data_IF_494608854213
#
_entry.id   IF_494608854213
#
_cell.length_a   1.000
_cell.length_b   1.000
_cell.length_c   1.000
_cell.angle_alpha   90.00
_cell.angle_beta   90.00
_cell.angle_gamma   90.00
#
_symmetry.space_group_name_H-M   'P 1'
#
loop_
_entity.id
_entity.type
_entity.pdbx_description
1 polymer ?
#
# COMPACT_ATOMS: atom_id res chain seq x y z
N UNK A 1 -25.13 -73.33 34.24
CA UNK A 1 -23.53 -72.86 34.60
C UNK A 1 -22.90 -71.61 33.97
N UNK A 2 -23.71 -70.52 34.68
CA UNK A 2 -23.44 -68.87 34.18
C UNK A 2 -22.02 -68.46 34.57
N UNK A 3 -21.18 -68.06 33.43
CA UNK A 3 -20.80 -67.14 33.15
C UNK A 3 -20.49 -65.84 32.60
N UNK A 4 -20.86 -65.00 33.60
CA UNK A 4 -21.29 -63.49 33.59
C UNK A 4 -19.75 -62.63 32.73
N UNK A 5 -19.29 -62.32 31.92
CA UNK A 5 -18.57 -61.93 31.19
C UNK A 5 -18.66 -60.35 31.29
N UNK A 6 -18.16 -59.77 32.20
CA UNK A 6 -18.33 -57.93 32.90
C UNK A 6 -17.72 -56.98 31.36
N UNK A 7 -18.14 -56.89 30.48
CA UNK A 7 -17.70 -55.36 29.52
C UNK A 7 -17.54 -54.36 30.02
N UNK A 8 -16.76 -54.39 30.46
CA UNK A 8 -16.04 -52.60 31.21
C UNK A 8 -16.31 -51.99 29.67
N UNK A 9 -17.22 -51.18 29.58
CA UNK A 9 -16.80 -50.02 28.60
C UNK A 9 -16.09 -48.90 29.20
N UNK A 10 -15.49 -49.17 28.77
CA UNK A 10 -14.04 -47.46 29.05
C UNK A 10 -14.70 -46.46 27.98
N UNK A 11 -15.53 -45.68 28.91
CA UNK A 11 -16.01 -44.56 28.63
C UNK A 11 -14.62 -43.28 28.74
N UNK A 12 -14.77 -43.36 27.14
CA UNK A 12 -13.73 -42.17 26.74
C UNK A 12 -14.26 -41.17 27.32
N UNK A 13 -14.06 -40.41 28.56
CA UNK A 13 -14.37 -38.98 28.51
C UNK A 13 -13.97 -37.83 27.65
N UNK A 14 -14.94 -37.40 27.24
CA UNK A 14 -14.61 -36.39 26.34
C UNK A 14 -14.00 -34.97 27.15
N UNK A 15 -12.57 -35.13 27.22
CA UNK A 15 -11.75 -34.19 27.12
C UNK A 15 -12.04 -33.10 27.10
N UNK A 16 -12.56 -31.87 27.34
CA UNK A 16 -13.01 -30.59 26.50
C UNK A 16 -11.76 -29.95 26.24
N UNK A 17 -11.36 -30.01 25.56
CA UNK A 17 -9.97 -29.04 24.92
C UNK A 17 -9.85 -28.49 24.67
N UNK A 18 -10.14 -27.52 25.64
CA UNK A 18 -10.21 -25.95 24.96
C UNK A 18 -8.73 -25.41 24.38
N UNK A 19 -7.85 -25.55 23.78
CA UNK A 19 -6.84 -24.69 23.39
C UNK A 19 -6.35 -23.38 24.29
N UNK A 20 -5.02 -23.52 25.26
CA UNK A 20 -5.10 -22.15 25.77
C UNK A 20 -5.27 -20.83 25.19
N UNK A 21 -6.50 -19.91 25.46
CA UNK A 21 -5.90 -18.37 24.32
C UNK A 21 -4.70 -17.88 24.84
N UNK A 22 -4.29 -17.55 23.65
CA UNK A 22 -2.55 -17.35 23.29
C UNK A 22 -2.69 -16.33 24.45
N UNK A 23 -1.05 -15.94 25.04
CA UNK A 23 -1.20 -14.99 25.64
C UNK A 23 -1.51 -13.88 25.63
N UNK A 24 -1.91 -12.55 25.61
CA UNK A 24 -2.83 -11.83 25.13
C UNK A 24 -1.37 -10.80 25.13
N UNK A 25 -0.58 -10.71 26.22
CA UNK A 25 0.77 -10.19 26.42
C UNK A 25 2.01 -10.74 26.04
N UNK A 26 1.56 -10.14 24.44
CA UNK A 26 2.76 -9.78 23.39
C UNK A 26 3.09 -8.15 23.71
N UNK A 27 4.51 -7.55 24.32
CA UNK A 27 4.70 -6.38 24.64
C UNK A 27 5.22 -6.05 22.80
N UNK A 28 4.77 -6.33 21.78
CA UNK A 28 4.65 -5.27 20.65
C UNK A 28 3.11 -4.44 20.31
N UNK A 29 2.26 -4.61 20.73
CA UNK A 29 1.14 -3.79 20.18
C UNK A 29 0.70 -2.67 21.37
N UNK A 30 0.49 -1.48 20.46
CA UNK A 30 -0.32 -0.66 20.72
C UNK A 30 -1.84 -0.40 21.32
N UNK A 31 -2.30 -1.63 21.04
CA UNK A 31 -3.41 -1.61 22.02
C UNK A 31 -4.73 -1.66 21.05
N UNK A 32 -4.57 -1.48 19.66
CA UNK A 32 -5.20 -1.67 18.74
C UNK A 32 -5.19 -3.06 18.16
N UNK A 33 -6.97 -3.44 17.69
CA UNK A 33 -7.22 -4.31 16.43
C UNK A 33 -6.01 -4.70 15.89
N UNK A 34 -5.61 -5.98 15.10
CA UNK A 34 -4.77 -5.99 14.29
C UNK A 34 -5.46 -5.75 13.50
N UNK A 35 -4.41 -4.81 11.87
CA UNK A 35 -4.95 -4.85 10.85
C UNK A 35 -5.73 -5.76 9.81
N UNK A 36 -6.69 -5.85 9.27
CA UNK A 36 -7.17 -7.20 8.09
C UNK A 36 -6.60 -6.83 7.36
N UNK A 37 -6.34 -8.12 6.42
CA UNK A 37 -5.66 -8.27 5.63
C UNK A 37 -5.78 -6.97 4.18
N UNK A 38 -7.06 -6.67 3.83
CA UNK A 38 -7.20 -5.68 3.01
C UNK A 38 -6.38 -4.16 3.58
N UNK A 39 -5.92 -3.98 4.83
CA UNK A 39 -5.28 -3.05 5.01
C UNK A 39 -3.92 -3.23 4.50
N UNK A 40 -3.74 -4.32 5.18
CA UNK A 40 -2.02 -4.68 4.77
C UNK A 40 -1.85 -4.56 3.08
N UNK A 41 -2.74 -5.29 2.10
CA UNK A 41 -2.43 -5.25 0.86
C UNK A 41 -2.62 -3.49 0.59
N UNK A 42 -3.66 -2.65 0.83
CA UNK A 42 -3.23 -1.31 0.36
C UNK A 42 -2.48 -0.56 0.42
N UNK A 43 -2.24 -0.89 2.16
CA UNK A 43 -0.67 -0.14 2.02
C UNK A 43 0.42 -0.64 0.88
N UNK A 44 0.48 -2.04 1.38
CA UNK A 44 1.74 -2.63 0.08
C UNK A 44 1.58 -1.78 -1.71
N UNK A 45 0.51 -1.55 -2.16
CA UNK A 45 0.06 -1.28 -2.89
C UNK A 45 0.76 -0.10 -3.36
N UNK A 46 0.19 0.78 -2.31
CA UNK A 46 1.05 2.36 -2.37
C UNK A 46 2.60 2.42 -2.22
N UNK A 47 3.18 1.52 -1.68
CA UNK A 47 4.55 1.45 -1.31
C UNK A 47 5.00 1.10 -2.43
N UNK A 48 4.62 -0.43 -3.18
CA UNK A 48 5.39 -0.90 -3.87
C UNK A 48 5.10 -0.29 -5.59
N UNK A 49 3.99 0.69 -5.87
CA UNK A 49 3.32 1.30 -7.07
C UNK A 49 4.60 2.63 -6.73
N UNK A 50 4.70 3.27 -5.77
CA UNK A 50 5.34 4.41 -5.95
C UNK A 50 7.17 4.06 -5.82
N UNK A 51 7.78 2.83 -5.16
CA UNK A 51 8.88 2.11 -5.10
C UNK A 51 9.21 1.78 -6.78
N UNK A 52 8.11 1.49 -7.63
CA UNK A 52 8.24 1.24 -9.25
C UNK A 52 8.45 2.44 -9.85
N UNK A 53 7.40 3.06 -9.56
CA UNK A 53 7.83 4.67 -10.33
C UNK A 53 8.37 5.83 -10.34
N UNK A 54 9.22 5.42 -9.28
CA UNK A 54 10.50 6.06 -8.41
C UNK A 54 11.76 4.86 -8.54
N UNK A 55 12.03 4.15 -9.28
CA UNK A 55 12.30 3.62 -9.12
C UNK A 55 14.20 3.76 -9.69
N UNK A 56 14.31 5.13 -10.52
CA UNK A 56 15.24 5.77 -10.52
C UNK A 56 15.99 6.67 -9.83
N UNK A 57 15.19 7.16 -8.73
CA UNK A 57 14.91 7.91 -7.65
C UNK A 57 16.01 7.28 -5.78
N UNK A 58 16.85 7.87 -6.08
CA UNK A 58 17.59 7.36 -4.72
C UNK A 58 17.77 8.20 -3.32
N UNK A 59 16.92 9.90 -3.37
CA UNK A 59 16.80 10.47 -2.71
C UNK A 59 15.58 10.94 -1.91
N UNK A 60 15.13 9.41 -1.56
CA UNK A 60 13.40 9.74 -0.67
C UNK A 60 13.20 7.98 0.15
N UNK A 61 12.62 7.95 1.12
CA UNK A 61 12.35 6.57 1.44
C UNK A 61 11.14 6.36 1.88
N UNK A 62 10.63 5.56 1.58
CA UNK A 62 9.04 5.14 1.86
C UNK A 62 8.87 3.97 2.56
N UNK A 63 8.15 3.44 3.43
CA UNK A 63 7.71 2.58 4.41
C UNK A 63 6.41 2.96 4.66
N UNK A 64 5.74 1.97 5.40
CA UNK A 64 4.38 1.69 6.38
C UNK A 64 4.55 0.57 7.72
N UNK A 65 3.39 1.03 8.40
CA UNK A 65 3.56 0.33 9.69
C UNK A 65 5.05 0.45 10.60
N UNK A 66 5.58 1.51 10.46
CA UNK A 66 7.08 1.55 10.85
C UNK A 66 6.90 2.52 12.21
N UNK A 67 7.68 2.57 13.42
CA UNK A 67 7.19 3.89 14.41
C UNK A 67 8.42 5.21 13.76
N UNK A 68 7.39 5.84 14.21
CA UNK A 68 8.35 7.19 13.92
C UNK A 68 8.56 8.00 15.34
N UNK A 69 9.72 8.08 15.99
CA UNK A 69 10.02 8.38 17.18
C UNK A 69 10.37 10.05 16.98
N UNK A 70 9.51 10.39 17.02
CA UNK A 70 9.58 12.37 17.49
C UNK A 70 9.85 13.28 18.48
N UNK A 71 10.33 12.31 19.52
CA UNK A 71 10.39 13.36 20.77
C UNK A 71 11.53 12.28 21.19
N UNK A 72 12.84 13.14 21.71
CA UNK A 72 13.83 12.39 22.72
C UNK A 72 13.58 12.35 24.05
N UNK A 73 13.06 13.11 24.31
CA UNK A 73 12.98 13.74 25.63
C UNK A 73 11.75 12.69 26.22
N UNK A 74 10.93 12.39 25.75
CA UNK A 74 9.50 11.17 26.00
C UNK A 74 9.78 9.87 25.35
N UNK A 75 11.10 9.32 24.96
CA UNK A 75 11.20 8.03 24.64
C UNK A 75 10.98 7.48 25.62
N UNK A 76 11.01 7.52 26.73
CA UNK A 76 10.56 6.56 28.03
C UNK A 76 8.89 6.86 28.53
N UNK A 77 7.73 7.36 27.37
CA UNK A 77 6.57 7.70 27.51
C UNK A 77 5.83 7.46 26.54
N UNK A 78 6.83 6.04 25.56
CA UNK A 78 6.36 5.99 23.70
C UNK A 78 5.49 6.98 22.94
N UNK A 79 6.15 8.20 23.12
CA UNK A 79 5.66 9.22 21.53
C UNK A 79 6.12 8.73 20.47
N UNK A 80 5.33 7.74 19.63
CA UNK A 80 5.61 6.88 18.72
C UNK A 80 4.30 7.39 17.75
N UNK A 81 4.76 7.45 16.29
CA UNK A 81 3.97 6.85 15.54
C UNK A 81 4.08 6.29 14.44
N UNK A 82 3.11 4.81 13.86
CA UNK A 82 3.19 4.63 13.26
C UNK A 82 2.37 4.42 12.43
N UNK A 83 2.55 5.26 10.96
CA UNK A 83 1.69 5.71 10.03
C UNK A 83 1.56 4.53 8.97
N UNK A 84 0.09 4.56 8.22
CA UNK A 84 0.33 2.83 7.30
C UNK A 84 1.06 3.88 6.40
N UNK A 85 1.29 4.49 5.60
CA UNK A 85 2.09 4.71 5.20
C UNK A 85 3.13 6.37 4.99
N UNK A 86 4.23 6.38 4.71
CA UNK A 86 4.45 7.74 4.94
C UNK A 86 5.86 7.27 3.58
N UNK A 87 6.20 8.89 3.56
CA UNK A 87 7.57 9.30 2.28
C UNK A 87 8.20 10.26 3.15
N UNK A 88 9.44 10.45 3.02
CA UNK A 88 10.40 11.50 3.54
C UNK A 88 11.48 11.55 2.42
N UNK A 89 11.62 13.11 1.71
CA UNK A 89 11.98 13.09 0.59
C UNK A 89 13.46 13.87 1.38
N UNK A 90 14.77 13.77 0.09
CA UNK A 90 15.91 14.41 0.52
C UNK A 90 16.95 13.72 1.39
N UNK A 91 16.35 12.14 1.24
CA UNK A 91 16.95 10.77 1.77
C UNK A 91 17.43 9.66 1.63
N UNK A 92 18.21 9.34 1.88
CA UNK A 92 18.86 8.22 1.52
C UNK A 92 17.67 6.86 1.07
N UNK A 93 17.95 6.04 -0.13
CA UNK A 93 16.80 4.94 0.10
C UNK A 93 17.31 3.62 1.15
N UNK A 94 18.26 3.77 2.32
CA UNK A 94 18.20 2.07 2.72
C UNK A 94 16.99 1.61 2.99
N UNK A 95 16.97 0.11 2.88
CA UNK A 95 15.87 -0.27 3.42
C UNK A 95 16.00 -1.21 4.67
N UNK A 96 17.08 -0.85 5.17
CA UNK A 96 17.56 -1.53 6.65
C UNK A 96 16.95 -0.77 7.90
N UNK A 97 16.00 0.08 7.39
CA UNK A 97 15.79 0.38 8.40
C UNK A 97 14.68 -0.47 9.62
N UNK A 98 14.89 -0.18 10.82
CA UNK A 98 14.10 -0.78 11.67
C UNK A 98 13.30 0.49 12.46
N UNK A 99 13.04 1.72 12.06
CA UNK A 99 11.96 2.39 12.40
C UNK A 99 12.70 4.06 12.22
N UNK A 100 11.68 5.13 12.03
CA UNK A 100 12.06 6.64 11.58
C UNK A 100 12.69 7.28 12.91
N UNK A 101 13.89 7.58 13.90
CA UNK A 101 14.10 8.24 14.47
C UNK A 101 14.42 9.44 14.03
N UNK A 102 13.60 10.63 15.09
CA UNK A 102 13.45 11.95 14.04
C UNK A 102 15.19 12.39 13.97
N UNK A 103 15.48 12.37 15.33
CA UNK A 103 17.11 13.26 15.75
C UNK A 103 18.08 12.04 15.17
N UNK A 104 17.82 11.11 15.03
CA UNK A 104 19.19 10.68 14.02
C UNK A 104 18.86 10.48 12.48
N UNK A 105 17.76 10.91 12.12
CA UNK A 105 17.69 11.27 10.56
C UNK A 105 17.99 13.07 10.39
N UNK A 106 18.37 13.48 11.16
CA UNK A 106 18.86 15.11 10.86
C UNK A 106 17.47 15.77 11.32
N UNK A 107 16.53 15.25 12.07
CA UNK A 107 15.30 16.48 12.53
C UNK A 107 14.75 16.04 11.16
N UNK A 108 14.85 14.95 9.85
CA UNK A 108 14.05 14.88 9.10
C UNK A 108 12.32 13.85 9.62
N UNK A 109 11.05 14.70 9.16
CA UNK A 109 9.73 14.25 9.42
C UNK A 109 8.91 13.84 7.93
N UNK A 110 8.04 12.96 8.52
CA UNK A 110 7.45 12.43 6.61
C UNK A 110 7.06 13.69 6.11
N UNK A 111 7.09 13.86 4.77
CA UNK A 111 6.76 15.10 3.72
C UNK A 111 5.55 14.49 3.33
N UNK A 112 5.20 13.00 3.24
CA UNK A 112 3.69 12.70 3.22
C UNK A 112 2.91 11.71 3.81
N UNK A 113 1.75 11.67 4.84
CA UNK A 113 1.42 10.51 5.50
C UNK A 113 0.12 10.23 4.64
N UNK A 114 0.06 8.70 4.80
CA UNK A 114 -1.33 8.14 4.22
C UNK A 114 -1.79 7.52 5.31
N UNK A 115 -2.91 7.47 5.98
CA UNK A 115 -3.75 6.75 7.01
C UNK A 115 -4.80 5.76 6.50
N UNK A 116 -4.93 4.63 6.50
CA UNK A 116 -5.80 3.53 5.63
C UNK A 116 -6.76 3.47 7.17
N UNK A 117 -7.97 4.50 7.32
CA UNK A 117 -9.10 4.06 8.60
C UNK A 117 -9.66 2.82 8.51
N UNK A 118 -9.93 2.41 10.03
CA UNK A 118 -10.81 1.60 10.31
C UNK A 118 -11.74 1.91 11.42
N UNK A 119 -12.76 1.16 11.43
CA UNK A 119 -13.82 1.80 12.62
C UNK A 119 -13.69 2.44 13.89
N UNK A 120 -12.45 1.92 14.36
CA UNK A 120 -11.48 1.58 15.37
C UNK A 120 -10.87 3.28 15.39
N UNK A 121 -10.25 3.29 14.34
CA UNK A 121 -8.99 4.60 14.30
C UNK A 121 -9.46 5.97 13.65
N UNK A 122 -11.14 5.49 12.79
CA UNK A 122 -11.41 7.17 12.10
C UNK A 122 -11.62 8.25 13.08
N UNK A 123 -12.06 8.50 14.36
CA UNK A 123 -11.86 9.30 14.90
C UNK A 123 -10.57 9.96 15.40
N UNK A 124 -9.44 8.94 16.33
CA UNK A 124 -8.18 9.23 16.02
C UNK A 124 -7.57 10.00 14.99
N UNK A 125 -7.48 9.08 13.56
CA UNK A 125 -6.71 9.83 12.57
C UNK A 125 -7.53 11.01 11.85
N UNK A 126 -8.87 11.64 12.32
CA UNK A 126 -9.41 12.72 11.61
C UNK A 126 -9.14 13.58 13.02
N UNK A 127 -8.75 13.23 13.92
CA UNK A 127 -8.85 14.19 15.35
C UNK A 127 -7.27 14.42 15.64
N UNK A 128 -7.26 13.82 16.78
CA UNK A 128 -5.24 13.56 17.32
C UNK A 128 -4.38 13.52 16.37
N UNK A 129 -4.52 12.73 15.45
CA UNK A 129 -3.37 12.55 14.61
C UNK A 129 -3.04 13.09 13.86
N UNK A 130 -4.45 14.22 13.06
CA UNK A 130 -4.32 15.14 12.22
C UNK A 130 -3.52 16.68 12.78
N UNK A 131 -3.98 16.79 13.99
CA UNK A 131 -3.55 17.88 14.88
C UNK A 131 -2.10 18.02 14.92
N UNK A 132 -1.80 15.93 15.36
CA UNK A 132 -0.18 16.12 15.57
C UNK A 132 0.59 15.98 14.17
N UNK A 133 0.30 15.85 13.42
CA UNK A 133 0.67 15.63 11.89
C UNK A 133 0.76 17.07 11.21
N UNK A 134 0.11 18.07 11.73
CA UNK A 134 0.01 19.65 11.22
C UNK A 134 0.90 20.30 12.05
N UNK A 135 0.89 20.17 13.51
CA UNK A 135 1.41 21.23 14.32
C UNK A 135 2.74 20.12 14.67
N UNK A 136 2.90 19.45 14.85
CA UNK A 136 4.32 18.94 15.29
C UNK A 136 5.63 18.38 14.23
N UNK A 137 4.31 17.61 13.35
CA UNK A 137 5.29 16.86 12.31
C UNK A 137 5.69 18.02 11.08
N UNK A 138 4.79 18.88 11.11
CA UNK A 138 4.21 19.59 9.57
C UNK A 138 4.51 18.80 8.34
N UNK A 139 3.98 17.46 8.21
CA UNK A 139 3.81 16.93 7.34
C UNK A 139 3.13 17.77 6.26
N UNK A 140 3.66 17.79 4.61
CA UNK A 140 3.00 18.66 3.95
C UNK A 140 1.84 18.12 3.14
N UNK A 141 1.88 16.69 2.53
CA UNK A 141 0.39 16.19 2.64
C UNK A 141 -0.11 15.34 3.53
N UNK A 142 -0.80 15.31 3.83
CA UNK A 142 -1.62 14.32 4.60
C UNK A 142 -2.81 13.48 4.16
N UNK A 143 -3.24 12.22 4.13
CA UNK A 143 -4.01 11.49 3.38
C UNK A 143 -5.35 10.71 4.62
N UNK A 144 -5.93 10.47 4.02
CA UNK A 144 -6.85 8.92 4.65
C UNK A 144 -8.18 8.77 4.09
N UNK A 145 -7.97 7.20 4.11
CA UNK A 145 -9.10 6.54 3.10
C UNK A 145 -9.57 5.23 3.99
N UNK A 146 -10.43 4.75 3.99
CA UNK A 146 -11.49 3.79 4.29
C UNK A 146 -11.45 2.93 3.37
N UNK A 147 -10.25 1.36 3.37
CA UNK A 147 -10.72 0.67 2.67
C UNK A 147 -12.22 -0.15 2.49
N UNK A 148 -12.92 0.02 3.06
CA UNK A 148 -14.48 -0.58 2.74
C UNK A 148 -15.09 0.51 2.45
N UNK A 149 -14.67 1.87 2.65
CA UNK A 149 -15.62 2.99 1.93
C UNK A 149 -14.61 3.99 0.76
N UNK A 150 -15.21 3.38 -0.45
CA UNK A 150 -14.99 4.13 -1.45
C UNK A 150 -14.52 5.56 -1.90
N UNK A 151 -15.57 6.03 -0.88
CA UNK A 151 -15.65 7.89 -1.22
C UNK A 151 -15.67 8.66 0.24
N UNK A 152 -14.74 7.66 1.07
CA UNK A 152 -13.79 8.23 2.16
C UNK A 152 -12.56 8.93 2.24
N UNK A 153 -12.23 8.72 0.87
CA UNK A 153 -10.92 9.47 0.43
C UNK A 153 -10.80 11.04 1.08
N UNK A 154 -9.77 11.61 1.72
CA UNK A 154 -10.00 12.86 1.98
C UNK A 154 -8.50 13.00 2.48
N UNK A 155 -7.79 14.64 2.03
CA UNK A 155 -6.52 14.66 1.79
C UNK A 155 -6.47 16.48 2.21
N UNK A 156 -5.42 16.51 2.76
CA UNK A 156 -5.10 18.26 3.19
C UNK A 156 -3.57 18.22 3.09
N UNK A 157 -3.49 19.57 2.38
CA UNK A 157 -2.00 20.32 2.70
C UNK A 157 -1.90 21.11 3.14
N UNK A 158 -0.33 21.54 3.70
CA UNK A 158 -0.28 21.75 5.01
C UNK A 158 -0.03 23.37 4.16
N UNK A 159 -0.62 24.36 4.97
CA UNK A 159 -0.17 25.76 4.60
C UNK A 159 0.51 26.61 6.25
N UNK A 160 1.62 26.67 6.01
CA UNK A 160 2.26 27.31 6.61
C UNK A 160 1.99 28.08 7.59
N UNK A 161 0.88 29.32 7.04
CA UNK A 161 0.32 30.21 8.18
C UNK A 161 -1.30 30.13 8.72
N UNK A 162 -2.05 28.71 7.79
CA UNK A 162 -3.25 28.02 8.03
C UNK A 162 -3.27 27.19 7.96
N UNK A 163 -2.51 26.68 8.32
CA UNK A 163 -2.50 24.97 8.74
C UNK A 163 -3.10 24.11 7.69
N UNK A 164 -3.69 23.11 8.22
CA UNK A 164 -4.14 22.04 6.96
C UNK A 164 -5.36 22.54 6.35
N UNK A 165 -5.11 22.50 5.05
CA UNK A 165 -6.46 23.17 4.02
C UNK A 165 -6.40 21.89 3.30
N UNK A 166 -8.19 21.75 3.18
CA UNK A 166 -8.66 20.56 2.20
C UNK A 166 -7.90 20.35 0.79
N UNK A 167 -7.56 19.28 0.31
CA UNK A 167 -7.74 19.51 -1.20
C UNK A 167 -8.63 19.30 -2.21
N UNK A 168 -9.08 20.23 -2.64
CA UNK A 168 -9.88 19.97 -3.70
C UNK A 168 -10.10 18.91 -4.49
N UNK A 169 -10.84 17.82 -5.11
CA UNK A 169 -10.79 16.77 -5.93
C UNK A 169 -10.86 17.70 -7.32
N UNK A 170 -10.15 17.04 -8.32
CA UNK A 170 -10.90 17.25 -9.52
C UNK A 170 -11.77 16.68 -9.98
N UNK A 171 -12.02 16.50 -12.06
CA UNK A 171 -13.06 15.76 -12.11
C UNK A 171 -12.77 14.66 -12.10
N UNK A 172 -11.95 13.65 -11.90
CA UNK A 172 -12.04 12.40 -11.49
C UNK A 172 -12.06 11.95 -10.24
N UNK A 173 -12.34 13.07 -9.32
CA UNK A 173 -12.22 13.05 -8.12
C UNK A 173 -11.13 12.42 -7.55
N UNK A 174 -9.65 12.95 -8.32
CA UNK A 174 -8.35 12.40 -7.82
C UNK A 174 -8.36 14.11 -6.87
N UNK A 175 -7.33 13.58 -5.84
CA UNK A 175 -6.69 14.64 -4.74
C UNK A 175 -5.49 15.21 -5.31
N UNK A 176 -4.83 16.07 -5.52
CA UNK A 176 -3.58 16.17 -5.76
C UNK A 176 -2.84 16.54 -4.52
N UNK A 177 -1.28 15.66 -4.76
CA UNK A 177 -0.57 15.71 -3.85
C UNK A 177 0.55 16.71 -4.51
N UNK A 178 0.85 17.78 -4.03
CA UNK A 178 2.01 18.59 -4.27
C UNK A 178 3.21 18.10 -4.05
N UNK A 179 3.25 17.67 -3.00
CA UNK A 179 4.72 16.86 -2.32
C UNK A 179 5.16 15.25 -2.99
N UNK A 180 4.46 15.07 -3.93
CA UNK A 180 4.85 13.82 -4.36
C UNK A 180 4.92 14.33 -6.11
N UNK A 181 4.15 15.04 -6.37
CA UNK A 181 4.00 15.16 -8.01
C UNK A 181 3.43 14.50 -8.14
N UNK A 182 2.03 13.63 -7.83
CA UNK A 182 1.25 12.62 -8.07
C UNK A 182 -0.47 12.98 -7.87
N UNK A 183 -1.63 12.32 -8.52
CA UNK A 183 -2.62 12.61 -7.80
C UNK A 183 -2.77 11.13 -7.16
N UNK A 184 -3.97 10.81 -6.08
CA UNK A 184 -4.17 10.03 -5.45
C UNK A 184 -6.06 9.80 -5.58
N UNK A 185 -6.21 8.63 -5.66
CA UNK A 185 -7.58 8.11 -6.11
C UNK A 185 -7.73 6.67 -5.60
N UNK A 186 -9.10 6.59 -6.22
CA UNK A 186 -9.89 5.21 -5.99
C UNK A 186 -10.00 4.43 -7.04
N UNK A 187 -9.36 3.45 -7.53
CA UNK A 187 -9.59 2.69 -8.96
C UNK A 187 -9.96 0.96 -7.98
N UNK A 188 -11.05 1.20 -8.68
CA UNK A 188 -11.68 -0.87 -8.87
C UNK A 188 -10.75 -1.61 -9.67
N UNK A 189 -10.39 -2.81 -9.05
CA UNK A 189 -9.99 -4.04 -9.64
C UNK A 189 -9.34 -4.61 -9.00
N UNK A 190 -8.60 -6.25 -9.72
CA UNK A 190 -8.09 -7.23 -8.53
C UNK A 190 -6.53 -7.05 -8.22
N UNK A 191 -6.48 -6.99 -7.11
CA UNK A 191 -5.24 -6.84 -6.36
C UNK A 191 -4.91 -8.02 -5.10
N UNK A 192 -3.98 -8.96 -5.62
CA UNK A 192 -3.59 -10.23 -4.75
C UNK A 192 -5.06 -10.90 -4.33
N UNK A 193 -6.02 -11.40 -5.34
CA UNK A 193 -6.99 -11.90 -5.60
C UNK A 193 -8.89 -11.25 -5.29
N UNK A 194 -8.14 -9.89 -4.37
CA UNK A 194 -9.45 -9.35 -4.11
C UNK A 194 -10.23 -8.08 -5.70
N UNK A 195 -11.32 -8.21 -5.60
CA UNK A 195 -11.56 -7.67 -6.06
C UNK A 195 -12.27 -6.41 -5.85
N UNK A 196 -12.10 -5.03 -5.74
CA UNK A 196 -12.45 -4.10 -4.85
C UNK A 196 -12.01 -3.30 -4.92
N UNK A 197 -12.01 -1.77 -4.07
CA UNK A 197 -11.76 -0.29 -4.62
C UNK A 197 -10.84 -0.07 -3.60
N UNK A 198 -9.30 0.22 -4.09
CA UNK A 198 -7.92 0.49 -4.00
C UNK A 198 -7.91 2.00 -4.36
N UNK A 199 -7.49 2.30 -3.09
CA UNK A 199 -6.77 3.20 -2.89
C UNK A 199 -5.01 3.52 -4.07
N UNK A 200 -5.10 4.33 -4.88
CA UNK A 200 -3.97 4.69 -6.35
C UNK A 200 -3.25 5.44 -6.62
N UNK A 201 -2.07 5.67 -6.37
CA UNK A 201 -1.36 6.67 -7.24
C UNK A 201 -1.80 6.74 -8.78
N UNK A 202 -1.90 8.22 -9.06
CA UNK A 202 -1.96 8.63 -10.39
C UNK A 202 -1.11 9.32 -11.33
N UNK A 203 -0.15 9.72 -12.16
CA UNK A 203 0.77 10.46 -13.07
C UNK A 203 -0.20 10.73 -14.05
N UNK A 204 0.69 11.88 -14.54
CA UNK A 204 0.59 12.00 -16.20
C UNK A 204 0.11 11.34 -17.60
N UNK A 205 0.26 10.07 -16.91
CA UNK A 205 0.05 8.96 -18.03
C UNK A 205 -1.32 8.05 -17.76
N UNK A 206 -1.58 8.39 -16.22
CA UNK A 206 -2.82 7.81 -15.99
C UNK A 206 -2.37 6.80 -14.86
N UNK A 207 -2.89 5.61 -14.22
CA UNK A 207 -2.63 5.02 -13.08
C UNK A 207 -1.26 4.68 -13.23
N UNK A 208 -0.67 4.74 -11.74
CA UNK A 208 1.03 4.08 -11.59
C UNK A 208 0.49 2.85 -11.48
N UNK A 209 1.30 2.60 -12.35
CA UNK A 209 1.35 0.60 -11.66
C UNK A 209 2.20 -0.37 -11.37
N UNK A 210 1.86 -1.42 -10.20
CA UNK A 210 2.75 -1.74 -9.80
C UNK A 210 3.56 -2.90 -10.60
N UNK A 211 4.32 -3.17 -10.24
CA UNK A 211 5.98 -3.90 -10.77
C UNK A 211 5.08 -5.11 -11.81
N UNK A 212 4.57 -5.90 -11.42
CA UNK A 212 3.50 -7.00 -12.20
C UNK A 212 2.45 -6.83 -12.79
N UNK A 213 1.42 -5.76 -12.57
CA UNK A 213 0.98 -4.72 -13.65
C UNK A 213 1.73 -4.29 -14.90
N UNK A 214 2.48 -3.83 -14.37
CA UNK A 214 3.70 -3.26 -15.61
C UNK A 214 4.48 -4.57 -16.31
N UNK A 215 4.86 -5.52 -16.14
CA UNK A 215 5.50 -6.51 -16.30
C UNK A 215 4.35 -7.27 -17.60
N UNK A 216 3.11 -7.29 -17.07
CA UNK A 216 1.57 -7.70 -17.89
C UNK A 216 1.79 -6.72 -19.17
N UNK A 217 1.56 -5.30 -18.45
CA UNK A 217 1.64 -5.01 -20.05
C UNK A 217 2.56 -4.70 -20.95
N UNK A 218 3.45 -4.43 -20.30
CA UNK A 218 4.91 -4.55 -21.51
C UNK A 218 4.84 -6.31 -22.35
N UNK A 219 4.16 -7.29 -21.94
CA UNK A 219 4.05 -8.87 -22.52
C UNK A 219 3.11 -8.23 -23.33
N UNK A 220 2.33 -7.65 -22.71
CA UNK A 220 0.99 -7.97 -23.84
C UNK A 220 1.42 -7.20 -25.20
N UNK A 221 2.11 -5.76 -25.04
CA UNK A 221 2.26 -5.10 -25.71
C UNK A 221 3.66 -5.87 -26.60
N UNK A 222 4.23 -6.42 -26.54
CA UNK A 222 5.54 -7.43 -27.21
C UNK A 222 4.54 -8.52 -28.01
N UNK A 223 3.59 -9.15 -26.85
CA UNK A 223 3.03 -9.89 -28.42
C UNK A 223 1.95 -9.54 -29.31
N UNK A 224 1.78 -8.80 -28.94
CA UNK A 224 0.80 -7.62 -29.92
C UNK A 224 1.49 -7.11 -31.62
N UNK A 225 2.73 -6.67 -30.98
CA UNK A 225 3.61 -6.54 -31.79
C UNK A 225 4.52 -7.76 -32.40
N UNK A 226 4.86 -8.81 -32.18
CA UNK A 226 4.95 -10.19 -32.81
C UNK A 226 3.63 -10.20 -33.53
N UNK A 227 2.94 -10.01 -33.10
CA UNK A 227 1.37 -10.63 -33.78
C UNK A 227 1.17 -10.10 -35.16
N UNK A 228 1.91 -8.80 -35.06
CA UNK A 228 1.42 -7.55 -35.79
C UNK A 228 2.57 -7.36 -37.20
N UNK A 229 3.42 -8.18 -36.58
CA UNK A 229 4.43 -8.19 -37.98
C UNK A 229 4.55 -9.72 -38.43
N UNK A 230 4.13 -10.39 -37.91
CA UNK A 230 3.87 -12.12 -38.05
C UNK A 230 3.01 -11.89 -39.74
N UNK A 231 1.45 -11.15 -39.20
CA UNK A 231 0.78 -10.92 -40.40
C UNK A 231 1.01 -9.89 -41.13
N UNK A 232 1.86 -9.12 -40.93
CA UNK A 232 2.52 -8.37 -42.16
C UNK A 232 3.58 -8.96 -42.94
N UNK A 233 4.39 -9.69 -42.34
CA UNK A 233 5.20 -10.48 -43.25
C UNK A 233 4.59 -12.26 -44.13
N UNK A 234 3.76 -12.75 -43.16
CA UNK A 234 2.53 -13.15 -44.14
C UNK A 234 1.89 -12.55 -45.14
N UNK A 235 1.31 -11.28 -44.92
CA UNK A 235 0.51 -10.62 -46.14
C UNK A 235 1.62 -10.29 -47.28
N UNK A 236 2.72 -9.77 -47.12
CA UNK A 236 3.91 -9.36 -47.70
C UNK A 236 4.53 -10.50 -48.73
N UNK A 237 5.01 -12.25 -48.09
CA UNK A 237 4.84 -13.17 -48.49
C UNK A 237 4.08 -13.96 -49.55
N UNK A 238 3.26 -13.55 -49.34
CA UNK A 238 1.68 -13.80 -50.15
C UNK A 238 1.31 -13.55 -51.06
N UNK A 239 1.93 -12.12 -51.29
CA UNK A 239 2.01 -10.74 -52.55
C UNK A 239 2.88 -11.07 -53.18
N UNK A 240 4.44 -11.41 -52.20
CA UNK A 240 5.60 -12.04 -53.35
C UNK A 240 5.31 -12.93 -54.56
N UNK A 241 4.72 -14.20 -53.77
CA UNK A 241 4.24 -15.16 -53.93
C UNK A 241 3.26 -15.14 -55.55
N UNK A 242 2.78 -14.02 -55.44
CA UNK A 242 1.77 -13.49 -56.30
C UNK A 242 2.06 -12.91 -57.62
N UNK A 243 3.43 -12.25 -57.72
CA UNK A 243 4.32 -11.56 -58.09
C UNK A 243 5.30 -12.98 -59.04
N UNK A 244 5.53 -14.28 -58.32
CA UNK A 244 6.46 -15.25 -58.70
C UNK A 244 7.35 -15.80 -58.70
N UNK A 245 7.76 -14.60 -57.22
CA UNK A 245 8.99 -14.61 -56.57
C UNK A 245 8.79 -15.62 -55.29
N UNK A 246 10.01 -16.31 -54.75
CA UNK A 246 9.86 -17.23 -53.81
C UNK A 246 10.67 -16.50 -52.47
N UNK A 247 9.47 -15.60 -51.52
CA UNK A 247 9.36 -15.42 -50.22
C UNK A 247 10.31 -15.83 -49.06
N UNK A 248 10.77 -17.41 -49.76
CA UNK A 248 11.91 -18.04 -48.64
C UNK A 248 13.10 -18.01 -49.24
N UNK A 249 13.52 -17.52 -50.66
CA UNK A 249 15.00 -17.34 -50.87
C UNK A 249 15.33 -16.26 -51.21
N UNK A 250 14.71 -15.34 -50.54
CA UNK A 250 15.35 -13.75 -50.02
C UNK A 250 16.02 -13.06 -48.41
#
# INVERSE_FOLDING_TARGET
MSIETTEQTQTWDNVDWQPPMPPTDLIFDDGEPLETNRHRIAMNVLIRSLKHHWAERTDFFTGGNMFIYYSSRQAKNRDFRGPDFFVVLGVDSNPSRLGWVVWEEGGRYPDVIIELLSASTKEVDLGAKKTLYEQVFRTRDYFVFDPFDANSLQGWHLDLDQGYQPIAANEQNLLWSHTLGLWLGTWTGIVEDDNTTWLRFYDSSGLVLLPEEAERQRAETERQRAETERQKSERLAAKLRELGEDPDLL
#
